data_IF_880030799892
#
_entry.id   IF_880030799892
#
_cell.length_a   1.000
_cell.length_b   1.000
_cell.length_c   1.000
_cell.angle_alpha   90.00
_cell.angle_beta   90.00
_cell.angle_gamma   90.00
#
_symmetry.space_group_name_H-M   'P 1'
#
loop_
_entity.id
_entity.type
_entity.pdbx_description
1 polymer ?
#
# COMPACT_ATOMS: atom_id res chain seq x y z
N UNK A 1 -17.20 -0.17 14.72
CA UNK A 1 -17.03 -0.23 16.02
C UNK A 1 -15.65 -0.20 16.78
N UNK A 2 -15.28 0.06 17.54
CA UNK A 2 -13.75 -0.55 18.38
C UNK A 2 -13.93 -1.22 19.37
N UNK A 3 -13.21 -2.41 19.23
CA UNK A 3 -12.28 -3.70 20.41
C UNK A 3 -11.69 -3.62 20.37
N UNK A 4 -10.97 -3.58 21.84
CA UNK A 4 -9.66 -3.41 22.73
C UNK A 4 -9.87 -5.03 23.18
N UNK A 5 -9.36 -6.19 22.42
CA UNK A 5 -9.78 -7.57 22.66
C UNK A 5 -8.33 -8.12 23.93
N UNK A 6 -7.72 -6.81 24.85
CA UNK A 6 -6.74 -6.99 25.96
C UNK A 6 -7.46 -6.62 27.56
N UNK A 7 -8.79 -7.18 27.07
CA UNK A 7 -9.67 -6.29 28.52
C UNK A 7 -11.35 -7.34 28.67
N UNK A 8 -11.57 -7.12 29.39
CA UNK A 8 -13.41 -7.77 29.40
C UNK A 8 -13.95 -6.82 28.01
N UNK A 9 -14.95 -7.40 27.10
CA UNK A 9 -15.79 -7.22 26.32
C UNK A 9 -16.85 -8.41 26.04
N UNK A 10 -18.19 -8.01 25.60
CA UNK A 10 -19.04 -9.14 25.50
C UNK A 10 -18.71 -9.68 24.15
N UNK A 11 -18.55 -10.83 23.71
CA UNK A 11 -18.41 -11.30 22.54
C UNK A 11 -19.39 -11.58 21.69
N UNK A 12 -20.33 -11.25 21.72
CA UNK A 12 -21.53 -11.09 20.73
C UNK A 12 -20.91 -10.21 19.80
N UNK A 13 -20.73 -9.31 20.26
CA UNK A 13 -19.75 -8.36 19.95
C UNK A 13 -18.80 -8.21 18.49
N UNK A 14 -18.47 -9.50 18.50
CA UNK A 14 -17.57 -9.57 17.29
C UNK A 14 -18.73 -10.24 15.97
N UNK A 15 -19.84 -10.50 16.12
CA UNK A 15 -21.12 -10.77 15.43
C UNK A 15 -22.21 -9.91 15.09
N UNK A 16 -21.87 -8.92 15.99
CA UNK A 16 -22.71 -7.92 15.90
C UNK A 16 -22.92 -6.39 14.83
N UNK A 17 -21.89 -6.36 14.25
CA UNK A 17 -21.30 -5.27 12.81
C UNK A 17 -20.75 -5.99 11.65
N UNK A 18 -20.86 -5.69 10.32
CA UNK A 18 -20.53 -5.29 9.27
C UNK A 18 -18.82 -4.61 9.59
N UNK A 19 -18.60 -3.74 9.91
CA UNK A 19 -17.64 -3.28 10.33
C UNK A 19 -17.06 -3.13 11.94
N UNK A 20 -16.17 -3.64 11.87
CA UNK A 20 -14.79 -3.83 13.40
C UNK A 20 -13.51 -3.50 13.07
N UNK A 21 -13.32 -2.89 14.06
CA UNK A 21 -11.89 -2.43 14.73
C UNK A 21 -11.16 -3.52 16.11
N UNK A 22 -10.87 -3.79 15.57
CA UNK A 22 -10.37 -5.02 16.42
C UNK A 22 -8.67 -4.79 17.44
N UNK A 23 -8.85 -4.74 18.08
CA UNK A 23 -7.36 -3.88 18.98
C UNK A 23 -6.94 -5.09 19.72
N UNK A 24 -5.45 -5.35 19.84
CA UNK A 24 -4.33 -5.47 20.73
C UNK A 24 -4.68 -7.38 20.46
N UNK A 25 -4.65 -7.86 19.56
CA UNK A 25 -4.97 -9.15 18.81
C UNK A 25 -3.96 -9.90 19.60
N UNK A 26 -4.22 -11.12 20.26
CA UNK A 26 -3.30 -11.92 20.71
C UNK A 26 -3.33 -13.23 20.22
N UNK A 27 -3.03 -14.29 20.73
CA UNK A 27 -3.02 -15.60 20.11
C UNK A 27 -4.03 -16.51 21.37
N UNK A 28 -4.24 -15.59 22.48
CA UNK A 28 -5.61 -16.41 23.72
C UNK A 28 -6.67 -16.23 22.96
N UNK A 29 -6.71 -14.81 21.91
CA UNK A 29 -8.30 -14.73 21.66
C UNK A 29 -8.30 -14.60 20.44
N UNK A 30 -7.40 -14.53 19.77
CA UNK A 30 -7.41 -15.36 17.90
C UNK A 30 -8.48 -16.82 18.07
N UNK A 31 -8.55 -17.57 18.65
CA UNK A 31 -9.74 -18.70 18.15
C UNK A 31 -10.76 -18.17 18.63
N UNK A 32 -11.33 -17.39 19.18
CA UNK A 32 -12.47 -16.59 19.38
C UNK A 32 -13.18 -15.76 18.56
N UNK A 33 -11.74 -14.95 17.93
CA UNK A 33 -12.17 -14.07 16.92
C UNK A 33 -12.36 -15.12 15.74
N UNK A 34 -11.72 -15.94 15.19
CA UNK A 34 -11.86 -16.75 14.08
C UNK A 34 -13.13 -17.55 14.01
N UNK A 35 -13.55 -17.66 15.33
CA UNK A 35 -14.97 -18.87 15.32
C UNK A 35 -16.05 -17.80 15.59
N UNK A 36 -16.11 -16.44 16.23
CA UNK A 36 -17.45 -15.63 15.89
C UNK A 36 -17.43 -14.30 14.89
N UNK A 37 -16.04 -14.09 14.37
CA UNK A 37 -15.84 -12.67 13.83
C UNK A 37 -17.02 -13.07 12.34
N UNK A 38 -17.97 -12.25 12.20
CA UNK A 38 -18.57 -12.17 10.98
C UNK A 38 -18.82 -10.79 10.19
N UNK A 39 -17.99 -9.91 10.48
CA UNK A 39 -17.78 -8.60 9.91
C UNK A 39 -17.08 -8.90 8.35
N UNK A 40 -17.67 -7.85 7.58
CA UNK A 40 -16.98 -7.73 6.29
C UNK A 40 -16.33 -6.61 6.18
N UNK A 41 -16.04 -5.33 7.21
CA UNK A 41 -15.26 -5.07 6.71
C UNK A 41 -14.25 -5.11 7.81
N UNK A 42 -12.71 -5.39 8.05
CA UNK A 42 -12.12 -6.00 9.27
C UNK A 42 -11.13 -5.18 9.27
N UNK A 43 -10.95 -4.22 10.35
CA UNK A 43 -9.82 -4.00 10.84
C UNK A 43 -9.11 -4.06 12.07
N UNK A 44 -8.05 -5.06 11.83
CA UNK A 44 -6.75 -6.15 13.34
C UNK A 44 -5.83 -4.98 13.00
N UNK A 45 -5.99 -4.01 14.38
CA UNK A 45 -4.21 -3.10 14.82
C UNK A 45 -3.97 -4.18 16.14
N UNK A 46 -2.62 -3.90 16.50
CA UNK A 46 -1.44 -4.47 17.30
C UNK A 46 -1.62 -5.74 17.53
N UNK A 47 -1.11 -6.70 16.14
CA UNK A 47 -1.26 -7.87 16.00
C UNK A 47 -0.18 -8.51 17.25
N UNK A 48 -0.11 -8.99 18.08
CA UNK A 48 0.72 -9.89 18.75
C UNK A 48 0.80 -11.43 18.60
N UNK A 49 0.01 -11.91 17.32
CA UNK A 49 -0.04 -12.96 16.35
C UNK A 49 1.65 -14.07 16.11
N UNK A 50 1.89 -15.19 16.23
CA UNK A 50 2.81 -15.41 15.73
C UNK A 50 2.48 -16.04 14.15
N UNK A 51 1.59 -16.22 13.81
CA UNK A 51 1.32 -16.12 12.40
C UNK A 51 0.03 -15.79 12.18
N UNK A 52 -0.52 -15.97 11.17
CA UNK A 52 -1.99 -15.26 10.56
C UNK A 52 -3.27 -16.69 10.29
N UNK A 53 -2.47 -18.15 11.35
CA UNK A 53 -3.20 -19.58 10.84
C UNK A 53 -4.64 -19.51 11.28
N UNK A 54 -5.41 -20.02 10.04
CA UNK A 54 -6.78 -20.10 9.99
C UNK A 54 -7.96 -19.02 9.98
N UNK A 55 -6.95 -17.97 9.55
CA UNK A 55 -7.57 -16.48 9.28
C UNK A 55 -8.53 -16.82 8.08
N UNK A 56 -8.28 -17.88 7.00
CA UNK A 56 -9.33 -18.29 6.29
C UNK A 56 -11.09 -18.63 6.85
N UNK A 57 -11.19 -19.10 8.00
CA UNK A 57 -12.13 -19.03 8.76
C UNK A 57 -13.14 -17.89 8.73
N UNK A 58 -12.51 -16.39 8.41
CA UNK A 58 -12.84 -15.28 8.51
C UNK A 58 -13.74 -15.01 6.92
N UNK A 59 -14.68 -15.68 6.66
CA UNK A 59 -15.27 -16.62 5.06
C UNK A 59 -16.65 -15.15 4.94
N UNK A 60 -16.75 -14.35 5.71
CA UNK A 60 -17.37 -13.41 5.75
C UNK A 60 -16.90 -11.79 5.14
N UNK A 61 -15.48 -11.97 5.44
CA UNK A 61 -15.10 -10.94 5.37
C UNK A 61 -14.48 -10.32 3.96
N UNK A 62 -14.41 -8.83 3.34
CA UNK A 62 -14.29 -8.87 1.94
C UNK A 62 -13.37 -7.78 2.17
N UNK A 63 -13.20 -6.98 3.02
CA UNK A 63 -12.38 -5.61 3.42
C UNK A 63 -11.70 -6.07 4.70
N UNK A 64 -10.40 -6.16 4.55
CA UNK A 64 -9.15 -6.59 5.57
C UNK A 64 -8.47 -5.24 5.71
N UNK A 65 -7.59 -4.75 6.89
CA UNK A 65 -7.14 -3.93 7.13
C UNK A 65 -6.22 -4.13 8.24
N UNK A 66 -4.92 -4.80 8.10
CA UNK A 66 -3.60 -5.27 9.01
C UNK A 66 -2.67 -3.92 9.47
N UNK A 67 -2.76 -3.47 10.71
CA UNK A 67 -2.02 -2.37 11.48
C UNK A 67 -0.82 -3.17 12.59
N UNK A 68 -0.12 -2.66 12.64
CA UNK A 68 1.08 -3.09 13.55
C UNK A 68 1.28 -4.46 13.88
N UNK A 69 2.15 -5.27 12.81
CA UNK A 69 2.48 -6.56 13.65
C UNK A 69 3.66 -6.66 13.17
N UNK A 70 4.84 -6.84 14.58
CA UNK A 70 5.98 -7.10 14.82
C UNK A 70 6.40 -8.12 14.36
N UNK A 71 5.62 -9.58 14.50
CA UNK A 71 6.16 -10.95 14.05
C UNK A 71 5.60 -11.30 13.11
N UNK A 72 4.45 -10.95 12.44
CA UNK A 72 4.40 -11.70 11.17
C UNK A 72 5.21 -11.17 10.16
N UNK A 73 5.93 -12.44 9.59
CA UNK A 73 6.77 -12.58 8.44
C UNK A 73 6.44 -12.91 7.33
N UNK A 74 5.20 -13.62 6.82
CA UNK A 74 4.66 -14.14 5.61
C UNK A 74 3.38 -13.41 5.89
N UNK A 75 2.12 -13.74 4.74
CA UNK A 75 1.08 -13.32 4.48
C UNK A 75 0.24 -14.68 3.47
N UNK A 76 0.96 -15.72 3.40
CA UNK A 76 0.67 -16.94 3.05
C UNK A 76 -1.43 -17.53 3.56
N UNK A 77 -1.27 -17.64 5.22
CA UNK A 77 -2.84 -17.71 5.57
C UNK A 77 -3.99 -17.03 4.74
N UNK A 78 -3.61 -15.13 4.59
CA UNK A 78 -4.69 -14.51 4.55
C UNK A 78 -4.95 -14.67 2.83
N UNK A 79 -4.13 -15.20 1.88
CA UNK A 79 -4.71 -15.61 0.75
C UNK A 79 -5.29 -16.56 0.43
N UNK A 80 -6.07 -17.28 0.94
CA UNK A 80 -7.09 -18.30 0.70
C UNK A 80 -8.35 -17.38 1.40
N UNK A 81 -8.21 -15.90 1.92
CA UNK A 81 -9.54 -15.49 1.35
C UNK A 81 -10.19 -14.83 -0.04
N UNK A 82 -10.52 -15.93 -0.11
CA UNK A 82 -10.55 -15.80 -2.32
C UNK A 82 -11.81 -14.74 -2.46
N UNK A 83 -12.09 -14.34 -1.46
CA UNK A 83 -13.42 -13.23 -1.47
C UNK A 83 -13.19 -12.10 -1.45
N UNK A 84 -11.71 -11.68 -0.48
CA UNK A 84 -11.30 -10.40 -0.54
C UNK A 84 -11.04 -9.87 -1.46
N UNK A 85 -11.59 -8.28 -1.57
CA UNK A 85 -11.88 -7.51 -2.64
C UNK A 85 -10.98 -6.26 -2.47
N UNK A 86 -10.45 -5.82 -0.65
CA UNK A 86 -9.56 -5.17 -0.38
C UNK A 86 -8.61 -5.45 0.69
N UNK A 87 -7.27 -5.37 1.04
CA UNK A 87 -5.94 -5.79 1.43
C UNK A 87 -5.57 -4.56 1.64
N UNK A 88 -5.78 -3.85 3.16
CA UNK A 88 -4.13 -3.19 3.91
C UNK A 88 -3.54 -3.60 4.43
N UNK A 89 -2.13 -3.86 4.68
CA UNK A 89 -1.30 -4.02 5.28
C UNK A 89 -0.02 -2.66 5.65
N UNK A 90 -0.33 -2.64 6.54
CA UNK A 90 0.64 -1.48 7.33
C UNK A 90 1.31 -1.77 8.83
N UNK A 91 2.59 -1.17 8.46
CA UNK A 91 3.69 -1.94 9.46
C UNK A 91 4.24 -2.92 9.68
N UNK A 92 4.32 -3.90 8.79
CA UNK A 92 4.93 -5.36 8.76
C UNK A 92 6.51 -4.97 8.93
N UNK A 93 7.47 -4.94 9.59
CA UNK A 93 8.51 -4.75 9.60
C UNK A 93 9.07 -6.15 9.30
N UNK A 94 8.81 -7.10 9.43
CA UNK A 94 9.70 -8.21 9.26
C UNK A 94 8.99 -9.02 7.44
N UNK A 95 7.85 -8.71 7.18
CA UNK A 95 7.30 -8.77 5.98
C UNK A 95 8.32 -8.82 4.96
N UNK A 96 8.87 -10.24 4.19
CA UNK A 96 9.66 -9.97 3.35
C UNK A 96 8.78 -10.28 1.51
N UNK A 97 8.04 -11.62 1.84
CA UNK A 97 7.37 -11.13 0.08
C UNK A 97 5.89 -11.56 -0.13
N UNK A 98 5.92 -11.06 -1.15
CA UNK A 98 4.25 -11.43 -1.27
C UNK A 98 3.82 -12.78 -2.25
N UNK A 99 4.91 -13.28 -2.47
CA UNK A 99 4.78 -14.67 -3.14
C UNK A 99 3.27 -15.42 -2.89
N UNK A 100 2.43 -15.46 -3.98
CA UNK A 100 0.69 -16.36 -3.69
C UNK A 100 0.39 -15.00 -3.65
N UNK A 101 0.56 -13.37 -3.50
CA UNK A 101 -0.88 -12.82 -3.47
C UNK A 101 -1.49 -12.60 -4.42
N UNK A 102 -1.46 -13.36 -5.82
CA UNK A 102 -2.26 -13.91 -6.82
C UNK A 102 -3.34 -14.39 -6.29
N UNK A 103 -3.71 -15.41 -5.76
CA UNK A 103 -4.54 -16.40 -5.49
C UNK A 103 -5.79 -15.41 -4.27
N UNK A 104 -5.70 -14.24 -4.39
CA UNK A 104 -6.62 -12.87 -3.80
C UNK A 104 -7.36 -12.89 -5.06
N UNK A 105 -8.04 -13.92 -5.97
CA UNK A 105 -8.68 -13.84 -6.87
C UNK A 105 -9.69 -12.02 -7.41
N UNK A 106 -10.11 -12.14 -6.13
CA UNK A 106 -11.55 -11.21 -6.36
C UNK A 106 -10.74 -9.54 -5.75
N UNK A 107 -8.99 -9.16 -5.35
CA UNK A 107 -9.14 -8.42 -4.92
C UNK A 107 -8.88 -6.87 -6.22
N UNK A 108 -9.24 -6.21 -5.39
CA UNK A 108 -9.22 -4.41 -6.52
C UNK A 108 -8.91 -3.74 -5.92
N UNK A 109 -8.51 -3.78 -4.70
CA UNK A 109 -7.17 -2.83 -3.81
C UNK A 109 -5.98 -2.88 -3.07
N UNK A 110 -5.09 -2.90 -3.51
CA UNK A 110 -4.11 -3.42 -2.11
C UNK A 110 -3.53 -1.90 -1.54
N UNK A 111 -3.10 -2.14 -0.51
CA UNK A 111 -2.73 -0.92 0.25
C UNK A 111 -1.44 -1.84 1.12
N UNK A 112 0.38 -1.10 0.92
CA UNK A 112 1.05 -1.37 1.50
C UNK A 112 1.94 -0.53 2.22
N UNK A 113 2.15 0.01 3.25
CA UNK A 113 2.71 0.38 3.97
C UNK A 113 3.38 0.28 5.16
N UNK A 114 4.97 0.80 5.13
CA UNK A 114 5.53 0.61 6.27
C UNK A 114 4.81 1.91 7.38
N UNK A 115 5.58 1.80 8.58
CA UNK A 115 5.00 3.11 9.59
C UNK A 115 4.94 4.36 8.87
N UNK A 116 4.21 5.52 9.26
CA UNK A 116 4.17 6.88 9.14
C UNK A 116 4.41 7.46 10.01
N UNK A 117 4.42 7.17 11.40
CA UNK A 117 5.23 8.31 12.22
C UNK A 117 6.45 9.14 12.61
N UNK A 118 6.92 9.22 13.35
CA UNK A 118 8.11 9.96 13.68
C UNK A 118 9.30 8.52 13.56
N UNK A 119 10.27 8.46 12.94
CA UNK A 119 11.12 7.45 12.80
C UNK A 119 11.16 6.06 12.61
N UNK A 120 9.89 6.12 11.64
CA UNK A 120 9.47 4.64 11.02
C UNK A 120 10.02 4.29 10.13
N UNK A 121 10.18 3.22 10.55
CA UNK A 121 10.88 2.27 9.31
C UNK A 121 10.05 1.97 8.05
N UNK A 122 10.50 1.57 7.11
CA UNK A 122 9.74 1.03 5.60
C UNK A 122 9.29 -0.39 5.96
N UNK A 123 8.05 -0.56 5.54
CA UNK A 123 8.28 -2.40 4.84
C UNK A 123 9.15 -2.31 3.89
N UNK A 124 9.78 -3.60 4.33
CA UNK A 124 11.59 -3.89 3.46
C UNK A 124 10.33 -5.24 2.74
N UNK A 125 10.09 -4.69 1.77
CA UNK A 125 9.97 -6.49 0.69
C UNK A 125 11.08 -6.83 -0.47
N UNK A 126 11.19 -8.20 -0.87
CA UNK A 126 12.13 -8.55 -1.61
C UNK A 126 11.56 -7.98 -3.29
N UNK A 127 10.31 -7.82 -3.57
CA UNK A 127 10.32 -7.49 -5.31
C UNK A 127 8.85 -7.28 -5.11
N UNK A 128 8.17 -6.50 -5.72
CA UNK A 128 7.16 -5.67 -6.10
C UNK A 128 6.23 -6.95 -7.24
N UNK A 129 7.00 -7.36 -7.80
CA UNK A 129 6.67 -8.55 -8.99
C UNK A 129 5.33 -9.39 -9.04
N UNK A 130 4.97 -9.91 -7.73
CA UNK A 130 4.01 -10.53 -6.99
C UNK A 130 2.48 -9.84 -7.37
N UNK A 131 2.79 -8.44 -7.60
CA UNK A 131 1.53 -7.63 -7.46
C UNK A 131 1.30 -7.43 -8.82
N UNK A 132 2.23 -7.55 -9.97
CA UNK A 132 1.60 -7.69 -11.18
C UNK A 132 0.89 -8.86 -11.49
N UNK A 133 0.87 -9.91 -11.02
CA UNK A 133 -0.36 -10.95 -10.94
C UNK A 133 -1.34 -10.83 -10.91
N UNK A 134 -2.08 -9.78 -10.20
CA UNK A 134 -3.57 -9.93 -9.78
C UNK A 134 -4.38 -9.14 -10.73
N UNK A 135 -4.72 -10.22 -11.25
CA UNK A 135 -5.91 -9.83 -12.58
C UNK A 135 -6.28 -8.83 -12.47
N UNK A 136 -7.29 -8.62 -11.21
CA UNK A 136 -8.47 -7.49 -10.68
C UNK A 136 -7.66 -6.18 -10.35
N UNK A 137 -6.42 -5.86 -10.20
CA UNK A 137 -6.19 -5.06 -9.73
C UNK A 137 -6.57 -3.88 -10.33
N UNK A 138 -7.21 -3.01 -9.19
CA UNK A 138 -7.70 -1.15 -9.90
C UNK A 138 -6.91 -0.14 -9.39
N UNK A 139 -6.91 -0.75 -7.93
CA UNK A 139 -6.36 0.46 -6.75
C UNK A 139 -5.01 -0.63 -6.38
N UNK A 140 -3.44 0.22 -6.53
CA UNK A 140 -2.34 0.09 -6.01
C UNK A 140 -1.78 1.70 -5.25
N UNK A 141 -1.83 1.01 -3.47
CA UNK A 141 -0.73 2.04 -3.12
C UNK A 141 -0.05 1.40 -2.18
N UNK A 142 1.29 2.24 -2.27
CA UNK A 142 2.33 2.04 -1.73
C UNK A 142 3.32 3.56 -1.18
N UNK A 143 3.22 3.12 -0.25
CA UNK A 143 4.04 4.27 0.88
C UNK A 143 4.77 3.45 1.70
N UNK A 144 6.09 4.68 2.13
CA UNK A 144 6.77 4.12 3.06
C UNK A 144 7.37 2.68 2.73
N UNK A 145 8.08 2.46 1.43
CA UNK A 145 8.16 0.91 1.36
C UNK A 145 9.66 0.97 0.70
N UNK A 146 10.33 -0.09 0.71
CA UNK A 146 12.08 -0.33 0.18
C UNK A 146 12.11 -2.05 -0.33
N UNK A 147 12.86 -1.75 -1.14
CA UNK A 147 12.55 -3.39 -2.47
C UNK A 147 13.78 -3.68 -1.80
N UNK A 148 14.25 -4.95 -2.07
CA UNK A 148 15.54 -5.66 -2.19
C UNK A 148 15.78 -5.73 -3.76
N UNK A 149 14.85 -5.93 -4.68
CA UNK A 149 14.38 -5.65 -5.77
C UNK A 149 14.25 -4.59 -6.60
N UNK A 150 14.53 -3.56 -6.26
CA UNK A 150 13.88 -2.09 -6.41
C UNK A 150 13.64 -1.89 -7.86
N UNK A 151 12.82 -2.53 -8.39
CA UNK A 151 12.15 -2.47 -10.13
C UNK A 151 10.32 -2.63 -9.83
N UNK A 152 10.36 -1.99 -10.00
CA UNK A 152 8.89 -1.30 -10.09
C UNK A 152 7.91 -1.45 -11.88
N UNK A 153 8.60 -1.67 -12.65
CA UNK A 153 8.21 -1.99 -13.65
C UNK A 153 7.50 -3.39 -14.24
N UNK A 154 7.72 -3.55 -13.48
CA UNK A 154 6.52 -5.11 -13.28
C UNK A 154 5.15 -4.43 -13.56
N UNK A 155 4.87 -3.60 -12.88
CA UNK A 155 3.64 -3.43 -12.75
C UNK A 155 3.05 -2.81 -14.05
N UNK A 156 3.78 -2.19 -15.29
CA UNK A 156 3.00 -2.56 -16.19
C UNK A 156 2.27 -3.05 -16.62
N UNK A 157 2.26 -4.42 -16.36
CA UNK A 157 1.71 -5.64 -16.46
C UNK A 157 -0.22 -5.42 -15.82
N UNK A 158 -0.05 -4.67 -14.75
CA UNK A 158 -1.46 -4.56 -14.27
C UNK A 158 -2.89 -3.33 -14.91
N UNK A 159 -3.19 -3.83 -16.14
CA UNK A 159 -4.08 -3.09 -16.95
C UNK A 159 -5.30 -2.76 -16.64
N UNK A 160 -5.52 -2.93 -15.86
CA UNK A 160 -6.74 -2.73 -14.84
C UNK A 160 -6.53 -2.06 -14.04
N UNK A 161 -5.50 -1.16 -13.77
CA UNK A 161 -4.85 -0.41 -12.91
C UNK A 161 -5.53 1.15 -13.09
N UNK A 162 -6.26 1.69 -12.37
CA UNK A 162 -6.96 3.05 -12.66
C UNK A 162 -6.59 3.95 -11.35
N UNK A 163 -5.86 3.50 -9.96
CA UNK A 163 -5.78 4.23 -8.97
C UNK A 163 -4.06 3.71 -9.15
N UNK A 164 -3.26 4.30 -9.12
CA UNK A 164 -1.72 4.05 -8.50
C UNK A 164 -0.67 4.90 -7.69
N UNK A 165 -0.94 4.97 -6.23
CA UNK A 165 -0.02 5.85 -5.37
C UNK A 165 1.56 5.08 -5.18
N UNK A 166 2.82 5.91 -5.29
CA UNK A 166 3.70 5.10 -5.45
C UNK A 166 4.76 6.49 -4.16
N UNK A 167 5.73 5.91 -3.15
CA UNK A 167 6.41 6.49 -2.63
C UNK A 167 7.54 7.16 -3.81
N UNK A 168 8.01 8.41 -3.22
CA UNK A 168 9.23 8.87 -4.67
C UNK A 168 10.16 8.87 -4.11
N UNK A 169 10.49 7.47 -3.75
CA UNK A 169 12.05 6.64 -3.91
C UNK A 169 12.56 5.84 -4.25
N UNK A 170 11.41 5.80 -5.62
CA UNK A 170 12.06 4.90 -6.87
C UNK A 170 12.65 5.99 -7.72
N UNK A 171 13.73 4.94 -9.21
CA UNK A 171 14.32 5.54 -10.28
C UNK A 171 13.18 6.08 -10.99
N UNK A 172 13.90 7.80 -11.17
CA UNK A 172 12.88 8.33 -12.00
C UNK A 172 12.31 7.75 -13.69
N UNK A 173 13.47 6.76 -14.04
CA UNK A 173 13.63 6.28 -15.25
C UNK A 173 11.94 5.61 -15.32
N UNK A 174 12.36 4.12 -14.15
CA UNK A 174 11.18 2.91 -14.07
C UNK A 174 9.80 4.20 -13.82
N UNK A 175 9.40 5.10 -12.64
CA UNK A 175 8.34 6.06 -13.46
C UNK A 175 7.77 6.35 -14.22
N UNK A 176 8.83 6.97 -15.15
CA UNK A 176 8.71 7.39 -16.24
C UNK A 176 8.21 6.02 -17.40
N UNK A 177 8.61 4.76 -17.19
CA UNK A 177 7.98 3.65 -18.27
C UNK A 177 6.93 3.57 -17.93
N UNK A 178 6.76 3.26 -16.35
CA UNK A 178 5.65 3.35 -15.84
C UNK A 178 4.32 4.40 -16.52
N UNK A 179 4.54 5.74 -16.61
CA UNK A 179 4.07 6.49 -16.89
C UNK A 179 3.42 6.37 -18.09
N UNK A 180 4.57 6.39 -19.19
CA UNK A 180 4.31 5.77 -20.92
C UNK A 180 3.27 4.36 -20.88
N UNK A 181 3.00 3.21 -20.07
CA UNK A 181 2.64 2.72 -19.90
C UNK A 181 1.02 2.21 -19.85
N UNK A 182 0.72 3.24 -18.57
CA UNK A 182 -0.66 2.94 -17.84
C UNK A 182 -0.74 4.86 -17.53
N UNK A 183 -0.53 5.55 -18.22
CA UNK A 183 -1.05 7.39 -17.78
C UNK A 183 -2.20 6.95 -18.43
N UNK A 184 -2.95 6.37 -20.01
CA UNK A 184 -4.19 6.39 -20.84
C UNK A 184 -5.31 5.86 -19.61
N UNK A 185 -5.02 5.18 -19.13
CA UNK A 185 -6.23 3.96 -18.19
C UNK A 185 -5.98 4.77 -16.68
N UNK A 186 -4.94 5.70 -16.08
CA UNK A 186 -4.63 6.05 -15.21
C UNK A 186 -6.25 7.43 -14.62
N UNK A 187 -6.59 7.33 -13.69
CA UNK A 187 -7.57 8.59 -13.10
C UNK A 187 -6.45 9.68 -13.06
N UNK A 188 -5.54 9.39 -12.45
CA UNK A 188 -4.63 10.88 -12.23
C UNK A 188 -3.08 10.42 -13.36
N UNK A 189 -2.84 10.47 -14.15
CA UNK A 189 -1.32 9.96 -14.47
C UNK A 189 0.02 10.25 -13.87
N UNK A 190 0.39 9.15 -13.98
CA UNK A 190 2.12 9.69 -13.78
C UNK A 190 2.70 10.54 -14.03
N UNK A 191 3.18 11.90 -13.15
CA UNK A 191 3.53 12.98 -13.47
C UNK A 191 5.07 13.20 -13.47
N UNK A 192 6.23 14.28 -13.64
CA UNK A 192 7.46 14.99 -13.77
C UNK A 192 7.37 15.09 -12.37
N UNK A 193 6.18 15.62 -11.72
CA UNK A 193 6.13 16.09 -10.27
C UNK A 193 5.22 16.04 -9.32
N UNK A 194 5.01 16.75 -8.27
CA UNK A 194 3.81 16.66 -7.39
C UNK A 194 3.64 17.70 -7.20
N UNK A 195 2.03 18.74 -6.60
CA UNK A 195 2.35 19.92 -5.73
C UNK A 195 2.92 19.26 -4.22
N UNK A 196 3.06 20.36 -3.64
CA UNK A 196 3.11 19.91 -2.28
C UNK A 196 2.77 21.26 -1.21
N UNK A 197 2.57 21.01 -0.57
CA UNK A 197 2.23 22.45 0.89
C UNK A 197 3.55 23.18 0.89
N UNK A 198 4.52 22.88 0.49
CA UNK A 198 5.63 23.74 0.99
C UNK A 198 5.60 25.22 0.19
N UNK A 199 5.88 26.17 0.97
CA UNK A 199 5.97 27.40 -0.06
C UNK A 199 7.05 28.15 0.01
N UNK A 200 7.09 28.49 -1.41
CA UNK A 200 8.50 29.33 -1.81
C UNK A 200 9.20 30.84 -1.11
N UNK A 201 9.86 30.99 -0.23
CA UNK A 201 10.34 31.65 0.94
C UNK A 201 10.76 32.96 -0.17
N UNK A 202 10.55 33.07 -1.48
CA UNK A 202 11.08 34.11 -2.35
C UNK A 202 9.50 34.91 -3.04
N UNK A 203 8.63 34.03 -3.29
CA UNK A 203 7.30 34.35 -3.81
C UNK A 203 5.97 33.82 -3.37
N UNK A 204 6.08 32.83 -2.13
CA UNK A 204 4.98 32.38 -1.68
C UNK A 204 4.19 30.97 -2.02
N UNK A 205 4.41 31.16 -3.48
CA UNK A 205 3.89 29.81 -4.29
C UNK A 205 4.23 28.76 -3.51
N UNK A 206 3.33 27.88 -3.90
CA UNK A 206 3.44 26.16 -3.41
C UNK A 206 4.81 25.73 -4.48
N UNK A 207 5.54 25.17 -3.89
CA UNK A 207 6.61 24.21 -4.48
C UNK A 207 6.05 23.06 -5.27
N UNK A 208 6.80 22.57 -6.05
CA UNK A 208 6.69 20.73 -6.69
C UNK A 208 7.75 19.89 -5.79
N UNK A 209 7.19 18.77 -5.69
CA UNK A 209 8.54 17.77 -5.59
C UNK A 209 8.38 16.85 -6.67
N UNK A 210 9.81 16.72 -7.73
CA UNK A 210 9.84 16.28 -8.77
C UNK A 210 9.90 14.64 -8.44
N UNK A 211 9.33 13.99 -9.14
CA UNK A 211 9.19 12.21 -9.28
C UNK A 211 10.20 11.77 -9.55
N UNK A 212 10.83 10.84 -8.80
CA UNK A 212 12.35 10.02 -8.51
C UNK A 212 12.50 10.17 -7.57
N UNK A 213 14.01 9.51 -6.66
CA UNK A 213 15.13 9.42 -6.00
C UNK A 213 15.55 10.20 -5.98
N UNK A 214 16.06 11.12 -4.78
CA UNK A 214 16.81 12.22 -5.01
C UNK A 214 16.69 13.34 -5.44
N UNK A 215 15.29 13.47 -6.17
CA UNK A 215 14.86 14.55 -7.09
C UNK A 215 14.48 15.60 -6.24
N UNK A 216 15.16 17.01 -6.99
CA UNK A 216 14.00 18.21 -5.87
C UNK A 216 13.02 18.74 -5.47
N UNK A 217 12.60 19.65 -4.80
CA UNK A 217 11.92 20.04 -4.46
C UNK A 217 11.84 21.63 -5.10
N UNK A 218 11.09 22.15 -5.96
CA UNK A 218 11.63 23.32 -6.70
C UNK A 218 10.10 24.42 -6.66
N UNK A 219 10.35 25.78 -6.86
CA UNK A 219 9.56 26.54 -7.22
C UNK A 219 9.01 26.60 -8.42
N UNK A 220 7.78 26.57 -8.96
CA UNK A 220 7.40 26.88 -10.55
C UNK A 220 8.40 27.98 -11.00
N UNK A 221 8.39 29.11 -10.15
CA UNK A 221 8.52 30.45 -10.60
C UNK A 221 9.52 30.73 -10.38
N UNK A 222 10.33 30.64 -8.66
CA UNK A 222 11.58 31.18 -9.22
C UNK A 222 12.85 30.23 -9.66
N UNK A 223 13.06 29.23 -10.33
CA UNK A 223 13.28 27.89 -10.50
C UNK A 223 13.22 27.61 -11.58
N UNK A 224 12.28 28.46 -12.54
CA UNK A 224 11.31 28.48 -13.95
C UNK A 224 12.68 27.43 -15.13
N UNK A 225 13.61 28.02 -14.71
CA UNK A 225 14.85 27.42 -16.34
C UNK A 225 14.64 25.75 -15.66
N UNK A 226 15.00 25.17 -14.69
CA UNK A 226 15.47 23.93 -13.84
C UNK A 226 14.46 23.41 -13.83
N UNK A 227 13.18 23.63 -13.47
CA UNK A 227 11.83 23.25 -13.54
C UNK A 227 10.83 22.41 -14.96
N UNK A 228 11.43 23.97 -16.27
CA UNK A 228 11.27 23.19 -17.30
C UNK A 228 11.89 22.27 -17.81
N UNK A 229 13.52 22.28 -17.52
CA UNK A 229 14.01 21.16 -18.12
C UNK A 229 14.06 19.82 -17.13
N UNK A 230 13.88 20.19 -16.16
CA UNK A 230 13.37 18.55 -15.44
C UNK A 230 12.27 18.22 -16.43
N UNK A 231 10.66 19.05 -16.22
CA UNK A 231 9.58 18.26 -16.94
C UNK A 231 9.94 18.14 -18.09
N UNK A 232 10.63 18.00 -19.13
CA UNK A 232 10.85 18.20 -20.78
C UNK A 232 11.64 16.35 -20.39
N UNK A 233 13.06 16.53 -19.40
CA UNK A 233 13.73 15.26 -19.61
C UNK A 233 12.81 14.33 -18.48
N UNK A 234 11.61 14.10 -18.36
CA UNK A 234 10.91 13.18 -17.79
C UNK A 234 9.61 12.78 -18.83
N UNK A 235 9.08 13.51 -19.69
CA UNK A 235 8.57 13.58 -20.98
C UNK A 235 9.33 12.73 -22.19
N UNK A 236 10.48 12.99 -21.84
CA UNK A 236 11.33 12.62 -23.27
C UNK A 236 11.69 11.02 -22.65
N UNK A 237 12.07 10.85 -21.37
CA UNK A 237 11.93 9.13 -20.52
C UNK A 237 10.75 8.44 -21.17
N UNK A 238 9.14 9.11 -20.89
CA UNK A 238 8.20 8.68 -21.19
C UNK A 238 8.09 8.49 -22.92
N UNK A 239 8.98 9.42 -23.77
CA UNK A 239 8.90 9.03 -24.79
C UNK A 239 9.57 7.62 -25.36
N UNK A 240 10.84 7.36 -24.69
CA UNK A 240 12.26 6.54 -25.09
C UNK A 240 11.87 5.38 -24.46
N UNK A 241 10.77 5.13 -23.55
CA UNK A 241 10.56 3.92 -22.83
C UNK A 241 9.76 3.06 -23.65
#
# INVERSE_FOLDING_TARGET
MILCLDRQFPEQQLSEGDELDLRNVSAQIWPKVLSRCTAIELRLYNLKLPSLEGIDKLTNTRRLKFEWATKIEVLEPVFKLRDLTHLAVEDFPKLRRLDGIEELSELTELRLSGNLGGGSSPIRLNSIEPVSRISKLTKFSLANATFEVDDITSLARCTHLRHLSLTNQFDRTQVAFLASRLNEQLVEPLAAYVKTHLRCVKCSSLKSMFTGRKMPILCPTCDAPRFEKLTHQFEQMMIDA
#
